data_IF_362926510164
#
_entry.id   IF_362926510164
#
_cell.length_a   1.000
_cell.length_b   1.000
_cell.length_c   1.000
_cell.angle_alpha   90.00
_cell.angle_beta   90.00
_cell.angle_gamma   90.00
#
_symmetry.space_group_name_H-M   'P 1'
#
loop_
_entity.id
_entity.type
_entity.pdbx_description
1 polymer ?
#
# COMPACT_ATOMS: atom_id res chain seq x y z
N UNK A 1 14.44 -2.57 -0.15
CA UNK A 1 13.89 -3.73 -0.83
C UNK A 1 12.73 -4.21 -2.01
N UNK A 2 11.55 -3.60 -1.35
CA UNK A 2 10.18 -3.10 -1.95
C UNK A 2 10.27 -1.78 -3.08
N UNK A 3 10.54 -0.70 -2.59
CA UNK A 3 10.67 0.53 -3.11
C UNK A 3 11.75 0.55 -4.38
N UNK A 4 13.15 -0.41 -3.95
CA UNK A 4 14.18 -0.17 -4.63
C UNK A 4 13.88 -1.13 -5.93
N UNK A 5 12.78 -1.69 -6.64
CA UNK A 5 12.42 -2.07 -7.26
C UNK A 5 11.71 -1.00 -8.32
N UNK A 6 11.81 -0.76 -9.70
CA UNK A 6 11.48 0.22 -10.51
C UNK A 6 10.15 0.45 -10.97
N UNK A 7 9.80 -0.78 -11.02
CA UNK A 7 8.72 -1.48 -11.55
C UNK A 7 7.43 -1.69 -10.33
N UNK A 8 7.86 -1.59 -8.97
CA UNK A 8 6.91 -1.27 -7.85
C UNK A 8 6.97 0.01 -7.14
N UNK A 9 7.39 1.12 -7.74
CA UNK A 9 7.55 2.30 -7.24
C UNK A 9 6.39 3.13 -7.46
N UNK A 10 5.38 2.66 -7.81
CA UNK A 10 3.95 3.18 -8.30
C UNK A 10 3.37 2.39 -7.70
N UNK A 11 3.48 1.66 -7.27
CA UNK A 11 2.25 0.80 -6.37
C UNK A 11 2.20 1.09 -4.77
N UNK A 12 0.82 1.01 -4.58
CA UNK A 12 0.63 1.37 -2.69
C UNK A 12 0.48 0.38 -1.93
N UNK A 13 2.00 0.56 -0.91
CA UNK A 13 1.54 -0.54 -0.19
C UNK A 13 1.32 -0.66 1.05
N UNK A 14 0.58 -2.30 1.97
CA UNK A 14 0.24 -2.03 2.81
C UNK A 14 1.03 -2.68 3.45
N UNK A 15 1.51 -2.18 5.15
CA UNK A 15 1.66 -3.59 5.99
C UNK A 15 1.54 -4.47 6.75
N UNK A 16 1.60 -4.90 7.21
CA UNK A 16 0.86 -5.78 7.90
C UNK A 16 2.43 -6.25 9.07
N UNK A 17 2.10 -6.02 10.50
CA UNK A 17 3.29 -6.33 11.16
C UNK A 17 2.85 -6.84 12.47
N UNK A 18 3.45 -6.98 13.68
CA UNK A 18 3.40 -7.22 14.99
C UNK A 18 3.93 -6.06 15.81
N UNK A 19 5.05 -5.44 14.49
CA UNK A 19 5.84 -4.40 15.84
C UNK A 19 5.03 -2.64 15.30
N UNK A 20 4.83 -2.44 16.46
CA UNK A 20 3.48 -0.96 16.53
C UNK A 20 4.50 -0.12 16.07
N UNK A 21 5.35 0.30 14.69
CA UNK A 21 5.53 0.87 14.00
C UNK A 21 4.69 2.04 13.73
N UNK A 22 3.71 2.69 14.10
CA UNK A 22 2.74 3.73 14.71
C UNK A 22 3.71 5.02 13.94
N UNK A 23 4.91 5.26 14.29
CA UNK A 23 6.25 6.16 13.62
C UNK A 23 6.73 5.72 12.58
N UNK A 24 7.44 4.40 12.05
CA UNK A 24 8.19 4.61 11.28
C UNK A 24 7.42 3.31 9.64
N UNK A 25 6.14 3.52 9.49
CA UNK A 25 5.22 3.58 8.27
C UNK A 25 5.34 4.76 7.77
N UNK A 26 5.23 5.76 7.98
CA UNK A 26 5.99 6.92 6.98
C UNK A 26 7.08 6.65 6.45
N UNK A 27 8.34 6.50 7.73
CA UNK A 27 9.49 6.58 7.01
C UNK A 27 9.89 5.34 5.87
N UNK A 28 9.08 4.23 5.71
CA UNK A 28 9.46 3.44 4.67
C UNK A 28 8.59 3.83 3.32
N UNK A 29 7.52 4.78 3.14
CA UNK A 29 6.46 5.23 2.33
C UNK A 29 5.89 4.00 2.13
N UNK A 30 5.10 3.70 2.94
CA UNK A 30 3.84 2.78 3.04
C UNK A 30 2.35 3.54 2.89
N UNK A 31 2.03 3.13 2.23
CA UNK A 31 0.35 3.74 1.91
C UNK A 31 -0.24 3.94 2.79
N UNK A 32 -0.05 2.12 4.24
CA UNK A 32 -1.11 2.20 5.01
C UNK A 32 0.03 1.30 5.94
N UNK A 33 -0.40 1.35 7.55
CA UNK A 33 0.24 0.15 7.63
C UNK A 33 -0.82 -0.19 8.73
N UNK A 34 -0.91 -1.64 9.40
CA UNK A 34 -1.98 -2.60 9.54
C UNK A 34 -0.93 -3.33 11.34
N UNK A 35 -1.48 -3.32 12.27
CA UNK A 35 -1.20 -4.38 13.70
C UNK A 35 -1.40 -5.46 13.07
N UNK A 36 -0.90 -6.56 13.67
CA UNK A 36 -1.25 -8.04 13.54
C UNK A 36 -1.70 -8.47 15.22
N UNK A 37 -3.16 -9.11 14.82
CA UNK A 37 -4.21 -9.65 14.37
C UNK A 37 -4.61 -8.66 13.51
N UNK A 38 -4.97 -8.86 12.00
CA UNK A 38 -5.43 -8.43 10.90
C UNK A 38 -6.53 -9.13 10.65
N UNK A 39 -8.00 -8.40 11.19
CA UNK A 39 -9.14 -8.54 10.82
C UNK A 39 -9.37 -8.29 9.32
N UNK A 40 -10.26 -9.20 8.73
CA UNK A 40 -10.82 -9.28 7.09
C UNK A 40 -11.57 -7.40 7.13
N UNK A 41 -12.38 -7.32 8.07
CA UNK A 41 -12.82 -6.10 8.25
C UNK A 41 -12.00 -4.99 7.55
N UNK A 42 -10.84 -4.93 8.94
CA UNK A 42 -10.00 -3.98 8.60
C UNK A 42 -8.90 -3.54 7.42
N UNK A 43 -8.50 -4.66 6.71
CA UNK A 43 -8.08 -5.30 5.73
C UNK A 43 -8.84 -4.71 4.58
N UNK A 44 -10.08 -5.22 4.64
CA UNK A 44 -11.53 -4.37 3.30
C UNK A 44 -11.37 -2.71 3.41
N UNK A 45 -11.49 -2.40 4.49
CA UNK A 45 -11.62 -0.82 4.85
C UNK A 45 -10.28 -0.69 4.41
N UNK A 46 -9.27 -1.01 4.71
CA UNK A 46 -7.54 -0.55 4.61
C UNK A 46 -7.61 0.00 2.86
N UNK A 47 -7.86 -1.52 2.06
CA UNK A 47 -7.38 -1.43 0.46
C UNK A 47 -8.77 -0.75 0.04
N UNK A 48 -9.93 -0.30 0.34
CA UNK A 48 -10.55 0.25 -0.16
C UNK A 48 -10.13 1.76 -0.01
N UNK A 49 -9.95 2.04 0.90
CA UNK A 49 -9.31 3.54 1.29
C UNK A 49 -7.85 3.65 0.25
N UNK A 50 -6.79 2.87 0.56
CA UNK A 50 -5.65 2.94 -0.52
C UNK A 50 -5.63 3.22 -1.75
N UNK A 51 -7.22 2.44 -2.54
CA UNK A 51 -7.52 1.93 -3.81
C UNK A 51 -7.85 3.16 -3.96
N UNK A 52 -8.85 4.38 -3.12
CA UNK A 52 -9.68 5.22 -3.44
C UNK A 52 -8.72 6.93 -3.67
N UNK A 53 -7.43 6.69 -3.13
CA UNK A 53 -5.91 8.02 -2.60
C UNK A 53 -5.19 7.74 -3.76
N UNK A 54 -5.06 6.41 -4.09
CA UNK A 54 -3.98 6.00 -5.45
C UNK A 54 -4.77 5.33 -6.76
N UNK A 55 -5.69 6.45 -7.50
CA UNK A 55 -6.21 5.84 -8.70
C UNK A 55 -4.97 5.06 -10.03
N UNK A 56 -5.60 4.84 -9.91
CA UNK A 56 -4.74 3.19 -10.95
C UNK A 56 -4.67 4.78 -11.82
N UNK A 57 -3.04 4.59 -12.46
CA UNK A 57 -2.96 5.30 -13.88
C UNK A 57 -3.09 4.67 -14.87
N UNK A 58 -4.56 4.47 -16.01
CA UNK A 58 -4.71 3.55 -16.30
C UNK A 58 -3.73 3.93 -17.66
N UNK A 59 -2.50 2.76 -17.72
CA UNK A 59 -1.74 2.64 -18.54
C UNK A 59 -2.51 2.46 -20.17
N UNK A 60 -3.14 3.47 -20.76
CA UNK A 60 -3.86 3.48 -21.72
C UNK A 60 -2.46 2.38 -22.21
N UNK A 61 -2.78 0.81 -23.04
CA UNK A 61 -2.28 0.26 -23.59
C UNK A 61 -2.41 0.97 -25.08
N UNK A 62 -1.38 1.27 -25.72
CA UNK A 62 -1.53 2.12 -26.95
C UNK A 62 -1.98 1.21 -27.60
N UNK A 63 -3.52 1.63 -28.30
CA UNK A 63 -3.86 0.92 -29.80
C UNK A 63 -2.87 1.37 -30.94
N UNK A 64 -2.54 0.49 -31.30
CA UNK A 64 -2.15 0.18 -32.82
C UNK A 64 -1.85 -0.92 -33.27
#
# INVERSE_FOLDING_TARGET
FVRATPQWQRLPVIVCSTLDARRRGHEVGAAAYLIKPVTPASLFSTVGRVLHDFPFAHETHGQL
#
